data_IF_382682841633
#
_entry.id   IF_382682841633
#
_cell.length_a   1.000
_cell.length_b   1.000
_cell.length_c   1.000
_cell.angle_alpha   90.00
_cell.angle_beta   90.00
_cell.angle_gamma   90.00
#
_symmetry.space_group_name_H-M   'P 1'
#
loop_
_entity.id
_entity.type
_entity.pdbx_description
1 polymer ?
#
# COMPACT_ATOMS: atom_id res chain seq x y z
N UNK A 1 21.87 7.57 10.21
CA UNK A 1 20.53 8.31 9.52
C UNK A 1 20.69 8.94 8.08
N UNK A 2 20.06 8.49 7.58
CA UNK A 2 19.96 7.94 5.90
C UNK A 2 18.33 7.77 5.07
N UNK A 3 17.00 7.12 5.79
CA UNK A 3 15.90 6.98 5.27
C UNK A 3 14.68 8.23 5.04
N UNK A 4 15.12 9.42 5.34
CA UNK A 4 14.23 10.33 5.51
C UNK A 4 14.84 10.57 3.77
N UNK A 5 13.90 11.54 3.46
CA UNK A 5 13.92 12.23 1.70
C UNK A 5 13.71 11.12 0.51
N UNK A 6 12.78 10.18 0.55
CA UNK A 6 12.05 9.84 -0.38
C UNK A 6 10.94 10.06 -1.11
N UNK A 7 10.15 10.96 -0.47
CA UNK A 7 8.66 11.52 -0.43
C UNK A 7 8.39 12.38 -1.60
N UNK A 8 9.72 12.61 -2.20
CA UNK A 8 9.23 14.14 -3.42
C UNK A 8 9.69 13.68 -5.08
N UNK A 9 9.96 12.21 -5.24
CA UNK A 9 10.37 12.84 -6.67
C UNK A 9 9.84 11.72 -7.50
N UNK A 10 8.49 11.21 -7.25
CA UNK A 10 8.18 10.12 -8.25
C UNK A 10 6.27 10.97 -8.80
N UNK A 11 6.04 12.26 -8.23
CA UNK A 11 5.19 12.75 -9.04
C UNK A 11 5.59 13.27 -10.20
N UNK A 12 6.80 14.26 -10.31
CA UNK A 12 7.35 14.80 -11.31
C UNK A 12 7.46 14.85 -12.89
N UNK A 13 7.22 13.76 -13.28
CA UNK A 13 8.09 13.18 -14.39
C UNK A 13 6.53 12.62 -15.63
N UNK A 14 5.23 12.97 -15.52
CA UNK A 14 4.76 13.19 -17.16
C UNK A 14 3.94 14.67 -17.08
N UNK A 15 4.28 15.28 -17.31
CA UNK A 15 3.87 16.71 -17.23
C UNK A 15 4.45 17.93 -17.93
N UNK A 16 5.45 17.32 -19.06
CA UNK A 16 5.92 17.75 -20.00
C UNK A 16 5.30 17.86 -21.45
N UNK A 17 4.36 18.55 -22.37
CA UNK A 17 4.12 19.00 -23.29
C UNK A 17 3.22 19.59 -23.85
N UNK A 18 2.83 20.65 -23.91
CA UNK A 18 2.20 21.76 -24.47
C UNK A 18 1.95 23.18 -23.12
N UNK A 19 3.56 23.89 -23.98
CA UNK A 19 3.61 25.49 -23.58
C UNK A 19 2.30 26.06 -24.97
N UNK A 20 1.17 25.97 -24.35
CA UNK A 20 0.22 26.79 -25.62
C UNK A 20 0.12 28.08 -25.09
N UNK A 21 -0.16 29.33 -25.63
CA UNK A 21 -0.04 30.63 -25.13
C UNK A 21 -1.42 30.81 -24.30
N UNK A 22 -1.19 31.67 -23.30
CA UNK A 22 -2.19 32.11 -22.63
C UNK A 22 -2.83 33.20 -23.69
N UNK A 23 -4.03 32.40 -24.10
CA UNK A 23 -5.35 32.99 -24.26
C UNK A 23 -6.51 33.65 -23.16
N UNK A 24 -7.08 34.82 -23.27
CA UNK A 24 -7.84 35.57 -22.17
C UNK A 24 -9.35 34.93 -22.46
N UNK A 25 -9.48 33.38 -21.91
CA UNK A 25 -11.05 32.88 -22.54
C UNK A 25 -11.18 31.36 -21.83
N UNK A 26 -10.16 31.41 -20.83
CA UNK A 26 -9.75 30.09 -20.32
C UNK A 26 -10.92 29.82 -19.53
N UNK A 27 -12.56 28.65 -19.98
CA UNK A 27 -13.17 28.08 -19.60
C UNK A 27 -12.69 27.84 -18.15
N UNK A 28 -13.44 27.77 -17.10
CA UNK A 28 -12.88 27.16 -16.08
C UNK A 28 -12.11 25.69 -16.25
N UNK A 29 -11.21 25.54 -16.29
CA UNK A 29 -10.66 24.17 -16.65
C UNK A 29 -11.28 23.24 -15.18
N UNK A 30 -11.83 22.22 -15.66
CA UNK A 30 -12.33 21.03 -14.84
C UNK A 30 -11.61 20.72 -14.18
N UNK A 31 -11.77 20.07 -13.08
CA UNK A 31 -11.23 19.79 -11.68
C UNK A 31 -10.38 18.91 -12.15
N UNK A 32 -9.44 18.82 -11.55
CA UNK A 32 -8.58 16.94 -11.65
C UNK A 32 -9.83 16.02 -10.58
N UNK A 33 -10.44 15.41 -10.87
CA UNK A 33 -10.98 14.28 -10.26
C UNK A 33 -10.25 13.36 -9.73
N UNK A 34 -9.97 13.04 -8.37
CA UNK A 34 -9.08 11.79 -7.77
C UNK A 34 -10.04 11.41 -6.56
N UNK A 35 -10.31 9.80 -7.51
CA UNK A 35 -10.95 8.83 -6.84
C UNK A 35 -9.89 8.01 -5.51
N UNK A 36 -9.79 7.83 -4.16
CA UNK A 36 -9.20 6.96 -3.19
C UNK A 36 -9.53 5.89 -2.76
N UNK A 37 -9.71 4.73 -2.87
CA UNK A 37 -10.11 3.53 -2.14
C UNK A 37 -9.11 2.95 -1.53
N UNK A 38 -9.62 3.30 0.07
CA UNK A 38 -8.64 2.48 0.87
C UNK A 38 -9.52 1.29 1.58
N UNK A 39 -8.78 0.19 2.18
CA UNK A 39 -9.24 -0.74 2.74
C UNK A 39 -9.41 -0.41 3.66
N UNK A 40 -8.93 0.29 4.46
CA UNK A 40 -9.24 0.43 6.06
C UNK A 40 -10.21 1.68 6.38
N UNK A 41 -10.40 2.09 7.88
CA UNK A 41 -11.55 2.90 8.36
C UNK A 41 -10.58 4.00 8.37
N UNK A 42 -11.07 5.05 7.83
CA UNK A 42 -10.31 6.63 8.20
C UNK A 42 -9.94 7.10 9.19
N UNK A 43 -10.38 6.53 10.28
CA UNK A 43 -9.40 6.58 11.60
C UNK A 43 -8.62 6.17 12.39
N UNK A 44 -7.77 5.09 11.39
CA UNK A 44 -6.78 4.47 11.80
C UNK A 44 -5.44 5.56 11.36
N UNK A 45 -4.68 5.66 12.27
CA UNK A 45 -3.39 6.94 12.18
C UNK A 45 -3.10 6.24 10.84
N UNK A 46 -2.91 5.03 10.43
CA UNK A 46 -1.90 5.23 8.67
C UNK A 46 -2.51 5.98 8.02
N UNK A 47 -4.06 5.37 7.79
CA UNK A 47 -4.89 5.95 6.89
C UNK A 47 -4.99 7.84 6.93
N UNK A 48 -4.61 8.23 8.25
CA UNK A 48 -4.96 9.87 8.43
C UNK A 48 -3.83 10.21 7.81
N UNK A 49 -2.09 9.95 8.72
CA UNK A 49 -1.02 10.00 7.44
C UNK A 49 -1.21 10.12 6.06
N UNK A 50 -1.75 8.53 6.03
CA UNK A 50 -1.65 9.04 4.29
C UNK A 50 -2.53 10.01 3.26
N UNK A 51 -3.61 10.17 3.82
CA UNK A 51 -4.22 11.31 3.66
C UNK A 51 -3.86 12.43 3.65
N UNK A 52 -3.51 13.14 4.98
CA UNK A 52 -2.34 14.05 5.51
C UNK A 52 -1.44 14.65 4.37
N UNK A 53 -0.81 13.27 3.83
CA UNK A 53 0.10 13.41 3.61
C UNK A 53 -0.21 13.52 1.44
N UNK A 54 -1.37 13.01 1.29
CA UNK A 54 -1.24 12.46 0.10
C UNK A 54 -2.31 14.29 -0.54
N UNK A 55 -2.76 14.61 0.64
CA UNK A 55 -3.80 16.55 -0.08
C UNK A 55 -2.75 17.38 0.24
N UNK A 56 -1.52 16.56 1.43
CA UNK A 56 -0.43 17.91 1.38
C UNK A 56 0.59 18.18 -0.31
N UNK A 57 0.96 16.71 -0.65
CA UNK A 57 1.40 16.62 -2.55
C UNK A 57 0.69 16.93 -3.53
N UNK A 58 -0.97 16.60 -3.26
CA UNK A 58 -2.00 17.35 -4.34
C UNK A 58 -1.82 19.23 -4.42
N UNK A 59 -1.98 19.65 -2.90
CA UNK A 59 -1.73 21.17 -3.05
C UNK A 59 -0.27 21.66 -3.43
N UNK A 60 0.42 20.82 -3.76
CA UNK A 60 2.10 21.64 -4.14
C UNK A 60 2.33 21.60 -5.74
N UNK A 61 1.88 20.22 -5.75
CA UNK A 61 1.58 19.70 -7.09
C UNK A 61 0.72 20.32 -8.14
N UNK A 62 -0.30 19.69 -7.84
CA UNK A 62 -1.62 20.44 -8.44
C UNK A 62 -2.23 21.52 -7.91
N UNK A 63 -1.66 22.98 -7.80
CA UNK A 63 -1.86 24.09 -6.81
C UNK A 63 -3.66 24.61 -7.40
N UNK A 64 -3.79 23.93 -8.86
CA UNK A 64 -5.26 24.18 -9.35
C UNK A 64 -6.63 23.67 -8.65
N UNK A 65 -7.18 24.15 -9.32
CA UNK A 65 -8.71 23.79 -8.44
C UNK A 65 -8.67 21.77 -8.81
N UNK A 66 -8.80 20.77 -7.34
CA UNK A 66 -8.92 19.41 -7.62
C UNK A 66 -9.87 19.10 -6.40
N UNK A 67 -10.69 17.84 -6.95
CA UNK A 67 -11.48 17.34 -6.07
C UNK A 67 -11.03 15.88 -5.77
N UNK A 68 -11.28 15.71 -4.42
CA UNK A 68 -10.69 14.20 -3.76
C UNK A 68 -11.91 13.87 -3.38
N UNK A 69 -12.49 12.70 -4.00
CA UNK A 69 -13.40 11.59 -3.56
C UNK A 69 -12.68 10.34 -2.95
N UNK A 70 -13.39 9.60 -1.64
CA UNK A 70 -12.78 9.14 -0.89
C UNK A 70 -13.82 8.03 -0.36
N UNK A 71 -13.24 6.65 -0.98
CA UNK A 71 -13.60 5.73 -0.26
C UNK A 71 -13.44 4.67 0.79
N UNK A 72 -13.58 4.56 1.99
CA UNK A 72 -12.84 3.26 2.99
C UNK A 72 -14.09 2.25 2.74
N UNK A 73 -13.49 1.49 2.46
CA UNK A 73 -13.94 0.15 2.22
C UNK A 73 -14.23 -1.01 3.11
N UNK A 74 -13.34 -0.90 4.45
CA UNK A 74 -12.99 -1.35 5.53
C UNK A 74 -13.03 -3.31 5.38
N UNK A 75 -12.46 -3.34 4.43
CA UNK A 75 -12.05 -4.85 4.19
C UNK A 75 -11.56 -5.67 4.84
N UNK A 76 -10.63 -5.29 5.84
CA UNK A 76 -10.50 -5.67 7.01
C UNK A 76 -11.43 -6.18 8.20
N UNK A 77 -11.98 -5.01 8.73
CA UNK A 77 -13.30 -5.17 9.57
C UNK A 77 -14.55 -6.21 8.49
N UNK A 78 -14.79 -6.03 7.87
CA UNK A 78 -16.28 -6.43 7.24
C UNK A 78 -15.81 -7.84 5.48
N UNK A 79 -16.17 -8.83 6.66
CA UNK A 79 -16.42 -10.31 5.77
C UNK A 79 -17.75 -9.63 4.72
N UNK A 80 -18.48 -8.66 4.56
CA UNK A 80 -19.69 -8.62 3.66
C UNK A 80 -18.75 -8.53 2.08
N UNK A 81 -17.49 -8.18 2.35
CA UNK A 81 -16.60 -7.34 0.75
C UNK A 81 -16.64 -9.07 0.23
N UNK A 82 -16.45 -10.16 0.60
CA UNK A 82 -15.79 -10.97 0.28
C UNK A 82 -16.07 -11.46 -1.47
N UNK A 83 -16.61 -10.90 -2.07
CA UNK A 83 -17.12 -10.63 -3.37
C UNK A 83 -16.45 -9.10 -3.96
N UNK A 84 -15.63 -8.55 -4.45
CA UNK A 84 -14.43 -8.02 -5.09
C UNK A 84 -15.95 -6.89 -6.36
N UNK A 85 -16.55 -7.84 -6.39
CA UNK A 85 -17.72 -7.31 -7.73
C UNK A 85 -18.78 -6.88 -7.54
N UNK A 86 -19.05 -7.08 -6.24
CA UNK A 86 -20.28 -6.12 -5.57
C UNK A 86 -20.24 -4.81 -5.03
N UNK A 87 -18.56 -4.61 -4.50
CA UNK A 87 -17.94 -3.24 -4.17
C UNK A 87 -18.01 -2.45 -5.45
N UNK A 88 -17.51 -3.50 -6.82
CA UNK A 88 -17.84 -2.51 -8.07
C UNK A 88 -18.99 -2.34 -9.00
N UNK A 89 -19.75 -2.64 -8.69
CA UNK A 89 -21.41 -2.70 -9.14
C UNK A 89 -21.48 -1.47 -8.02
N UNK A 90 -21.66 -1.31 -6.83
CA UNK A 90 -22.14 -0.55 -5.78
C UNK A 90 -20.77 0.63 -6.09
N UNK A 91 -19.68 0.76 -6.92
CA UNK A 91 -18.84 1.84 -6.84
C UNK A 91 -19.40 2.59 -8.15
N UNK A 92 -19.86 1.72 -8.94
CA UNK A 92 -20.27 2.15 -10.49
C UNK A 92 -21.50 3.21 -10.32
N UNK A 93 -22.55 2.52 -9.52
CA UNK A 93 -23.80 2.89 -9.37
C UNK A 93 -23.53 4.14 -8.26
N UNK A 94 -22.94 4.29 -7.57
CA UNK A 94 -22.33 5.17 -6.79
C UNK A 94 -22.18 6.99 -7.90
N UNK A 95 -21.11 6.54 -8.68
CA UNK A 95 -20.27 7.53 -9.84
C UNK A 95 -20.89 7.45 -11.02
N UNK A 96 -21.92 6.82 -11.42
CA UNK A 96 -22.41 6.92 -12.60
C UNK A 96 -22.59 8.51 -13.07
N UNK A 97 -22.25 8.24 -14.59
CA UNK A 97 -22.18 9.91 -14.90
C UNK A 97 -21.00 10.83 -14.01
N UNK A 98 -20.09 10.68 -13.07
CA UNK A 98 -18.35 10.92 -12.97
C UNK A 98 -17.36 10.41 -13.60
N UNK A 99 -16.55 11.70 -14.30
CA UNK A 99 -15.59 11.07 -14.64
C UNK A 99 -14.53 11.16 -13.79
N UNK A 100 -13.39 10.18 -13.57
CA UNK A 100 -12.43 10.42 -12.59
C UNK A 100 -10.67 10.50 -13.68
N UNK A 101 -10.41 11.19 -13.45
CA UNK A 101 -8.76 11.59 -14.28
C UNK A 101 -8.18 10.47 -13.05
N UNK A 102 -8.20 9.70 -12.25
CA UNK A 102 -7.20 9.03 -11.62
C UNK A 102 -8.14 8.45 -10.41
N UNK A 103 -7.72 7.09 -9.94
CA UNK A 103 -7.97 5.96 -9.08
C UNK A 103 -6.90 5.37 -8.44
N UNK A 104 -6.62 6.26 -7.20
CA UNK A 104 -5.90 5.64 -6.02
C UNK A 104 -6.03 4.42 -5.32
N UNK A 105 -5.52 3.55 -5.61
CA UNK A 105 -5.73 1.77 -5.11
C UNK A 105 -4.73 1.94 -3.60
N UNK A 106 -4.71 1.83 -2.57
CA UNK A 106 -4.52 1.86 -1.33
C UNK A 106 -4.25 0.37 -0.70
N UNK A 107 -4.03 -0.51 -1.66
CA UNK A 107 -3.95 -2.18 -1.58
C UNK A 107 -4.08 -2.85 -2.94
N UNK A 108 -3.41 -4.32 -2.47
CA UNK A 108 -3.71 -5.46 -3.08
C UNK A 108 -5.23 -5.04 -4.04
N UNK A 109 -6.07 -5.59 -2.63
CA UNK A 109 -7.61 -6.06 -3.35
C UNK A 109 -8.17 -4.32 -3.70
N UNK A 110 -7.71 -3.12 -2.94
CA UNK A 110 -8.45 -2.10 -4.01
C UNK A 110 -7.78 -1.92 -5.14
N UNK A 111 -6.54 -2.46 -5.65
CA UNK A 111 -6.27 -2.45 -7.07
C UNK A 111 -6.80 -3.46 -7.48
N UNK A 112 -7.60 -4.57 -7.29
CA UNK A 112 -8.34 -5.21 -8.10
C UNK A 112 -9.55 -4.74 -8.07
N UNK A 113 -10.37 -3.69 -7.39
CA UNK A 113 -11.69 -3.08 -7.51
C UNK A 113 -11.34 -1.90 -8.44
N UNK A 114 -10.54 -1.28 -8.35
CA UNK A 114 -10.25 0.04 -9.11
C UNK A 114 -10.08 -0.52 -10.78
N UNK A 115 -9.14 -1.88 -11.12
CA UNK A 115 -9.14 -2.22 -12.39
C UNK A 115 -10.52 -2.69 -12.83
N UNK A 116 -11.44 -3.44 -12.01
CA UNK A 116 -12.81 -3.22 -12.93
C UNK A 116 -13.78 -2.41 -12.87
N UNK A 117 -13.17 -1.45 -11.69
CA UNK A 117 -14.16 -0.11 -12.15
C UNK A 117 -13.73 0.69 -13.25
N UNK A 118 -12.48 0.97 -13.47
CA UNK A 118 -12.06 1.87 -14.27
C UNK A 118 -12.73 1.23 -15.50
N UNK A 119 -12.34 -0.11 -15.99
CA UNK A 119 -13.69 -0.98 -17.42
C UNK A 119 -14.93 -0.67 -17.22
N UNK A 120 -15.50 -0.16 -16.42
CA UNK A 120 -16.62 0.09 -16.02
C UNK A 120 -17.31 1.42 -16.77
N UNK A 121 -16.48 2.56 -15.83
CA UNK A 121 -16.42 3.83 -15.25
C UNK A 121 -16.24 5.14 -15.97
N UNK A 122 -14.69 4.64 -15.56
CA UNK A 122 -13.76 5.58 -16.44
C UNK A 122 -12.48 4.68 -16.64
N UNK A 123 -12.75 4.56 -17.87
CA UNK A 123 -11.74 3.81 -18.89
C UNK A 123 -10.79 4.59 -19.04
N UNK A 124 -10.47 6.18 -19.24
CA UNK A 124 -9.35 6.49 -19.57
C UNK A 124 -8.39 7.19 -18.24
N UNK A 125 -8.98 6.86 -17.11
CA UNK A 125 -8.04 7.17 -15.59
C UNK A 125 -7.00 6.41 -15.86
N UNK A 126 -5.92 7.15 -15.09
CA UNK A 126 -4.96 6.38 -14.16
C UNK A 126 -4.88 6.03 -13.20
N UNK A 127 -4.74 4.54 -13.17
CA UNK A 127 -4.86 3.76 -11.74
C UNK A 127 -3.32 4.02 -11.04
N UNK A 128 -3.12 4.72 -9.87
CA UNK A 128 -2.39 4.55 -8.89
C UNK A 128 -2.25 3.77 -7.58
N UNK A 129 -1.38 2.62 -7.66
CA UNK A 129 -1.42 1.94 -6.20
C UNK A 129 -0.46 2.41 -5.54
N UNK A 130 -1.20 2.10 -4.21
CA UNK A 130 0.16 2.48 -3.02
C UNK A 130 -0.07 1.27 -2.29
N UNK A 131 0.90 0.92 -1.34
CA UNK A 131 0.73 0.23 -0.05
C UNK A 131 0.49 -1.00 -0.46
N UNK A 132 1.29 -1.39 -1.65
CA UNK A 132 1.65 -2.61 -2.44
C UNK A 132 3.07 -3.18 -2.56
N UNK A 133 3.31 -4.60 -2.36
CA UNK A 133 4.79 -4.82 -2.30
C UNK A 133 5.27 -5.15 -3.80
N UNK A 134 6.60 -5.49 -4.28
CA UNK A 134 7.22 -4.89 -5.65
C UNK A 134 6.50 -6.09 -6.30
N UNK A 135 6.69 -7.37 -5.85
CA UNK A 135 6.06 -8.86 -6.67
C UNK A 135 4.64 -8.44 -6.71
N UNK A 136 3.85 -7.86 -6.32
CA UNK A 136 2.51 -7.36 -6.21
C UNK A 136 2.20 -6.39 -7.49
N UNK A 137 3.16 -5.59 -7.21
CA UNK A 137 2.99 -4.61 -8.24
C UNK A 137 4.00 -4.76 -10.15
N UNK A 138 4.66 -5.50 -9.47
CA UNK A 138 5.59 -5.69 -10.76
C UNK A 138 4.60 -6.25 -12.14
N UNK A 139 3.90 -6.60 -11.85
CA UNK A 139 2.89 -7.13 -13.64
C UNK A 139 2.47 -6.26 -14.16
N UNK A 140 2.07 -5.07 -13.33
CA UNK A 140 1.14 -3.78 -13.64
C UNK A 140 2.43 -2.92 -13.96
N UNK A 141 3.48 -2.63 -13.55
CA UNK A 141 4.84 -1.48 -14.15
C UNK A 141 4.77 -1.15 -15.54
N UNK A 142 4.60 -2.24 -16.46
CA UNK A 142 4.56 -2.06 -17.73
C UNK A 142 2.86 -1.45 -18.46
N UNK A 143 2.08 -2.09 -17.35
CA UNK A 143 0.70 -1.53 -18.42
C UNK A 143 0.53 0.17 -18.20
N UNK A 144 0.11 0.28 -19.42
CA UNK A 144 -0.20 1.96 -19.63
C UNK A 144 -1.18 2.70 -18.90
N UNK A 145 -1.20 3.70 -18.29
CA UNK A 145 -2.22 4.33 -17.40
C UNK A 145 -2.24 3.87 -16.09
N UNK A 146 -1.28 2.88 -15.93
CA UNK A 146 -1.20 2.17 -14.63
C UNK A 146 0.46 2.54 -13.83
N UNK A 147 0.58 2.72 -12.79
CA UNK A 147 1.23 2.89 -12.00
C UNK A 147 1.59 3.17 -10.37
N UNK A 148 2.54 3.65 -9.82
CA UNK A 148 1.83 3.80 -8.37
C UNK A 148 3.48 3.90 -7.50
N UNK A 149 3.37 3.63 -6.05
CA UNK A 149 4.55 3.40 -5.14
C UNK A 149 4.26 2.00 -4.41
N UNK A 150 5.15 1.75 -4.35
CA UNK A 150 5.36 0.18 -3.71
C UNK A 150 6.16 -0.02 -2.44
N UNK A 151 5.58 -0.46 -1.47
CA UNK A 151 5.86 -0.55 0.19
C UNK A 151 6.97 -1.57 0.08
N UNK A 152 7.99 -0.94 0.57
CA UNK A 152 9.12 -1.95 0.83
C UNK A 152 9.06 -2.23 2.44
N UNK A 153 9.23 -3.34 2.68
CA UNK A 153 9.57 -3.38 4.43
C UNK A 153 11.30 -3.82 4.64
N UNK A 154 11.64 -3.01 5.17
CA UNK A 154 13.05 -2.94 5.45
C UNK A 154 13.31 -4.52 6.35
N UNK A 155 13.13 -5.44 6.33
CA UNK A 155 13.46 -7.19 6.89
C UNK A 155 14.84 -6.77 7.38
N UNK A 156 15.28 -7.15 6.64
CA UNK A 156 16.77 -6.98 6.92
C UNK A 156 17.47 -6.04 7.58
N UNK A 157 16.95 -4.95 7.64
CA UNK A 157 17.72 -3.57 8.70
C UNK A 157 16.82 -4.04 9.47
N UNK A 158 15.83 -4.23 9.82
CA UNK A 158 15.46 -4.61 10.97
C UNK A 158 15.84 -5.44 11.84
N UNK A 159 15.94 -6.74 10.86
CA UNK A 159 17.17 -7.69 11.85
C UNK A 159 18.30 -7.50 12.30
N UNK A 160 18.97 -6.50 11.41
CA UNK A 160 20.25 -6.03 11.44
C UNK A 160 20.21 -5.13 12.98
N UNK A 161 19.47 -4.36 12.82
CA UNK A 161 19.13 -3.78 14.26
C UNK A 161 18.96 -4.47 15.37
N UNK A 162 18.07 -5.58 15.09
CA UNK A 162 18.01 -6.84 16.26
C UNK A 162 19.61 -7.07 16.53
N UNK A 163 20.08 -8.02 15.63
CA UNK A 163 21.56 -8.24 16.33
C UNK A 163 22.52 -7.17 16.66
N UNK A 164 22.34 -5.95 16.42
CA UNK A 164 23.30 -4.97 16.96
C UNK A 164 22.75 -4.72 18.64
N UNK A 165 21.98 -4.99 18.84
CA UNK A 165 20.97 -4.91 20.39
C UNK A 165 21.34 -6.10 21.15
N UNK A 166 21.04 -7.17 20.72
CA UNK A 166 21.01 -8.49 21.01
C UNK A 166 22.19 -9.50 20.26
N UNK A 167 23.78 -9.04 20.45
CA UNK A 167 24.70 -9.67 19.58
C UNK A 167 24.97 -11.37 19.75
N UNK A 168 24.28 -11.71 20.57
CA UNK A 168 24.82 -13.02 20.92
C UNK A 168 23.46 -13.44 20.01
N UNK A 169 22.68 -13.46 19.46
CA UNK A 169 21.39 -13.71 18.38
C UNK A 169 21.76 -15.39 17.83
N UNK A 170 21.27 -16.16 17.81
CA UNK A 170 21.70 -17.52 17.25
C UNK A 170 20.10 -17.94 16.44
N UNK A 171 18.99 -17.39 16.73
CA UNK A 171 17.83 -18.01 16.49
C UNK A 171 16.97 -16.73 16.12
N UNK A 172 15.96 -16.61 15.13
CA UNK A 172 14.75 -15.96 14.72
C UNK A 172 13.48 -16.78 15.16
N UNK A 173 12.76 -16.46 15.97
CA UNK A 173 11.28 -16.84 15.52
C UNK A 173 10.25 -15.91 15.17
N UNK A 174 9.58 -16.13 13.95
CA UNK A 174 8.66 -15.58 12.96
C UNK A 174 7.22 -15.43 13.82
N UNK A 175 6.58 -14.47 13.91
CA UNK A 175 5.76 -15.12 15.21
C UNK A 175 4.19 -13.89 13.89
N UNK A 176 3.15 -14.48 13.92
CA UNK A 176 2.08 -13.78 13.18
C UNK A 176 0.84 -14.72 12.86
N UNK A 177 0.07 -14.57 11.49
CA UNK A 177 -0.94 -14.78 11.16
C UNK A 177 -0.47 -15.73 9.60
N UNK A 178 -0.26 -16.11 9.11
CA UNK A 178 -0.04 -17.13 7.77
C UNK A 178 -1.12 -16.42 6.68
N UNK A 179 -2.28 -16.04 6.75
CA UNK A 179 -3.06 -15.41 5.92
C UNK A 179 -2.60 -13.91 6.03
N UNK A 180 -1.71 -13.36 7.05
CA UNK A 180 -0.97 -12.26 7.64
C UNK A 180 -2.17 -10.83 7.40
N UNK A 181 -1.74 -9.73 7.69
CA UNK A 181 -2.15 -8.47 7.37
C UNK A 181 -2.74 -8.66 5.72
N UNK A 182 -3.63 -9.36 5.37
CA UNK A 182 -4.29 -9.24 3.61
C UNK A 182 -3.45 -8.15 3.32
N UNK A 183 -2.24 -8.53 2.25
CA UNK A 183 -1.62 -7.78 1.25
C UNK A 183 0.06 -7.73 1.45
N UNK A 184 0.60 -8.76 2.71
CA UNK A 184 1.91 -8.92 2.64
C UNK A 184 2.51 -10.25 3.15
N UNK A 185 1.62 -11.31 2.74
CA UNK A 185 1.47 -12.57 3.36
C UNK A 185 2.95 -12.97 3.00
N UNK A 186 3.68 -13.59 1.81
CA UNK A 186 4.46 -14.44 1.79
C UNK A 186 5.69 -13.18 1.76
N UNK A 187 5.96 -12.34 1.23
CA UNK A 187 6.78 -11.27 1.48
C UNK A 187 7.72 -10.99 2.97
N UNK A 188 7.09 -11.05 3.98
CA UNK A 188 7.84 -10.84 4.99
C UNK A 188 8.83 -12.08 5.64
N UNK A 189 7.83 -12.94 5.53
CA UNK A 189 8.60 -14.35 5.80
C UNK A 189 9.42 -14.74 4.61
N UNK A 190 8.94 -14.54 3.18
CA UNK A 190 10.53 -14.70 2.45
C UNK A 190 11.55 -13.97 2.82
N UNK A 191 11.54 -12.45 2.72
CA UNK A 191 12.44 -11.97 3.10
C UNK A 191 13.74 -11.71 4.53
N UNK A 192 12.44 -12.19 5.53
CA UNK A 192 13.77 -13.06 6.75
C UNK A 192 14.43 -14.30 6.37
N UNK A 193 13.26 -15.24 5.90
CA UNK A 193 14.19 -16.35 5.79
C UNK A 193 15.50 -16.13 4.49
N UNK A 194 15.11 -15.15 3.98
CA UNK A 194 16.73 -14.88 3.44
C UNK A 194 17.61 -13.95 4.01
N UNK A 195 17.18 -13.22 4.78
CA UNK A 195 18.07 -12.15 5.75
C UNK A 195 18.32 -13.24 7.08
N UNK A 196 17.97 -14.23 7.73
CA UNK A 196 18.22 -15.42 8.43
C UNK A 196 19.35 -15.98 8.10
N UNK A 197 18.97 -16.44 6.78
CA UNK A 197 20.04 -17.73 6.06
C UNK A 197 21.58 -17.11 5.67
N UNK A 198 21.70 -15.69 5.20
CA UNK A 198 22.46 -14.77 4.98
C UNK A 198 23.41 -14.29 6.29
N UNK A 199 23.05 -14.37 7.27
CA UNK A 199 23.45 -14.45 8.71
C UNK A 199 23.71 -15.84 9.50
N UNK A 200 23.30 -16.93 8.93
CA UNK A 200 23.71 -18.34 9.67
C UNK A 200 22.72 -18.22 10.97
N UNK A 201 21.62 -18.02 10.69
CA UNK A 201 20.93 -17.66 11.97
C UNK A 201 19.63 -18.79 11.54
N UNK A 202 19.07 -19.67 12.79
CA UNK A 202 17.94 -20.48 12.96
C UNK A 202 16.67 -19.69 12.76
N UNK A 203 15.84 -20.06 11.55
CA UNK A 203 14.72 -19.27 11.35
C UNK A 203 13.78 -20.37 11.88
N UNK A 204 12.73 -20.47 13.35
CA UNK A 204 11.66 -21.06 13.42
C UNK A 204 10.40 -19.98 12.91
N UNK A 205 9.83 -20.73 12.37
CA UNK A 205 8.17 -19.86 12.34
C UNK A 205 6.82 -20.61 13.28
N UNK A 206 6.36 -19.64 13.91
CA UNK A 206 5.73 -19.92 14.64
C UNK A 206 4.14 -19.32 14.66
N UNK A 207 3.82 -18.94 13.51
CA UNK A 207 2.81 -17.78 12.53
C UNK A 207 1.20 -19.29 12.94
N UNK A 208 -0.01 -18.61 12.77
CA UNK A 208 -1.26 -19.43 13.46
C UNK A 208 -1.23 -20.08 14.50
N UNK A 209 -0.39 -19.96 15.62
CA UNK A 209 -0.59 -20.36 17.03
C UNK A 209 -1.43 -20.04 17.43
N UNK A 210 -2.37 -21.21 18.42
CA UNK A 210 -3.09 -20.02 19.67
C UNK A 210 -2.33 -19.56 20.25
N UNK A 211 -3.58 -18.44 21.30
CA UNK A 211 -2.90 -17.58 22.11
C UNK A 211 -2.07 -18.23 22.95
N UNK A 212 -2.61 -19.55 23.64
CA UNK A 212 -2.41 -20.27 24.57
C UNK A 212 -0.46 -21.13 24.29
N UNK A 213 -0.71 -21.51 23.03
CA UNK A 213 0.24 -22.30 22.56
C UNK A 213 1.76 -21.16 22.20
N UNK A 214 0.61 -20.08 21.52
CA UNK A 214 2.37 -18.92 21.80
C UNK A 214 2.65 -18.24 22.80
N UNK A 215 1.94 -18.36 23.88
CA UNK A 215 2.43 -18.00 24.93
C UNK A 215 4.00 -19.23 25.67
N UNK A 216 3.44 -20.69 25.18
CA UNK A 216 4.06 -21.75 26.09
C UNK A 216 5.33 -21.54 25.01
N UNK A 217 5.31 -21.42 23.65
CA UNK A 217 6.79 -21.83 23.19
C UNK A 217 7.37 -20.14 23.28
N UNK A 218 6.50 -18.94 23.89
CA UNK A 218 7.78 -18.12 23.98
C UNK A 218 8.24 -18.07 25.15
N UNK A 219 7.82 -18.82 26.48
CA UNK A 219 8.33 -19.19 27.31
C UNK A 219 9.08 -19.85 27.79
N UNK A 220 9.66 -20.60 26.50
CA UNK A 220 10.77 -21.39 26.64
C UNK A 220 11.51 -21.31 25.81
N UNK A 221 11.39 -19.94 25.34
CA UNK A 221 12.82 -19.62 24.52
C UNK A 221 14.18 -19.47 25.27
N UNK A 222 15.08 -19.69 24.60
CA UNK A 222 16.56 -19.51 24.71
C UNK A 222 16.97 -17.60 24.84
N UNK A 223 18.05 -17.51 25.57
CA UNK A 223 18.10 -15.83 25.23
C UNK A 223 18.76 -15.67 24.17
N UNK A 224 19.72 -16.42 23.53
CA UNK A 224 20.07 -16.18 22.07
C UNK A 224 18.53 -16.09 21.19
N UNK A 225 17.67 -15.71 21.11
CA UNK A 225 16.91 -16.21 20.50
C UNK A 225 16.11 -14.45 20.32
N UNK A 226 15.87 -13.92 19.34
CA UNK A 226 15.44 -12.75 18.68
C UNK A 226 13.73 -12.94 18.50
N UNK A 227 12.28 -12.56 18.85
CA UNK A 227 11.44 -12.28 18.24
C UNK A 227 10.95 -11.70 17.34
N UNK A 228 11.14 -11.72 16.17
CA UNK A 228 10.17 -11.14 15.03
C UNK A 228 8.57 -11.16 14.30
#
# INVERSE_FOLDING_TARGET
MRHRFFCCAVLAVLLTGRVAADEPGAAAREPLRVLILDQDTPTRPGSQRFMQGFRGGMREAAPAHHELFSESLELRRLDKFKHEENVIDWLASKYDGTRFDSIVAASDTCLQIALGLRQRIAPESTIIFVAITPDRAAPYLAEPRLTGVVHEFPVGEILDMALRLFPQTQRVVHIGHSDGVRNIGPFIPRQLSAAANAKGLELVDLCDLSLADLKARLAALSADTVVF
#
